data_IF_286269494636
#
_entry.id   IF_286269494636
#
_cell.length_a   1.000
_cell.length_b   1.000
_cell.length_c   1.000
_cell.angle_alpha   90.00
_cell.angle_beta   90.00
_cell.angle_gamma   90.00
#
_symmetry.space_group_name_H-M   'P 1'
#
loop_
_entity.id
_entity.type
_entity.pdbx_description
1 polymer ?
#
# COMPACT_ATOMS: atom_id res chain seq x y z
N UNK A 1 5.13 -19.85 -5.17
CA UNK A 1 4.15 -19.84 -6.23
C UNK A 1 4.61 -18.90 -7.56
N UNK A 2 4.87 -19.67 -8.30
CA UNK A 2 5.24 -19.10 -9.61
C UNK A 2 4.22 -18.07 -10.43
N UNK A 3 4.45 -16.92 -10.88
CA UNK A 3 3.45 -16.30 -11.15
C UNK A 3 3.92 -16.54 -13.02
N UNK A 4 2.89 -16.76 -13.97
CA UNK A 4 3.02 -16.09 -15.17
C UNK A 4 3.37 -15.01 -15.21
N UNK A 5 4.46 -14.76 -16.22
CA UNK A 5 4.88 -13.20 -16.21
C UNK A 5 3.69 -12.11 -17.56
N UNK A 6 2.70 -12.56 -17.62
CA UNK A 6 1.55 -12.36 -18.72
C UNK A 6 0.49 -12.05 -17.90
N UNK A 7 0.01 -12.80 -16.64
CA UNK A 7 -0.76 -12.19 -15.91
C UNK A 7 -1.16 -11.27 -15.73
N UNK A 8 -2.26 -10.84 -15.26
CA UNK A 8 -2.03 -9.38 -13.85
C UNK A 8 -2.81 -9.97 -12.64
N UNK A 9 -1.79 -10.37 -11.51
CA UNK A 9 -1.43 -10.59 -10.72
C UNK A 9 -1.56 -9.66 -9.44
N UNK A 10 -2.45 -9.36 -8.42
CA UNK A 10 -2.91 -9.16 -7.14
C UNK A 10 -2.15 -9.53 -5.79
N UNK A 11 -1.69 -9.08 -5.21
CA UNK A 11 -1.38 -9.04 -3.89
C UNK A 11 -2.21 -8.60 -2.59
N UNK A 12 -2.33 -9.36 -1.98
CA UNK A 12 -3.09 -8.78 -0.83
C UNK A 12 -2.65 -8.91 0.29
N UNK A 13 -2.25 -8.01 1.20
CA UNK A 13 -1.71 -8.49 2.66
C UNK A 13 -2.26 -7.39 3.77
N UNK A 14 -1.65 -7.72 4.98
CA UNK A 14 -2.40 -6.98 6.03
C UNK A 14 -1.16 -5.90 6.48
N UNK A 15 0.24 -6.62 6.30
CA UNK A 15 1.41 -5.37 5.98
C UNK A 15 1.83 -5.60 4.94
N UNK A 16 3.04 -4.62 4.88
CA UNK A 16 3.74 -4.10 3.52
C UNK A 16 5.40 -5.23 3.46
N UNK A 17 5.30 -5.85 4.62
CA UNK A 17 6.63 -6.77 5.09
C UNK A 17 7.15 -7.43 3.66
N UNK A 18 5.51 -8.24 2.89
CA UNK A 18 6.40 -8.93 1.95
C UNK A 18 6.18 -8.59 0.46
N UNK A 19 6.04 -7.34 0.45
CA UNK A 19 6.44 -6.40 -0.84
C UNK A 19 7.56 -6.88 -1.89
N UNK A 20 8.75 -7.08 -1.02
CA UNK A 20 10.04 -7.45 -2.13
C UNK A 20 9.70 -8.58 -2.62
N UNK A 21 9.42 -9.73 -1.58
CA UNK A 21 8.83 -11.41 -2.21
C UNK A 21 7.46 -11.45 -3.16
N UNK A 22 7.04 -10.31 -3.10
CA UNK A 22 5.39 -10.15 -4.08
C UNK A 22 6.19 -9.58 -5.38
N UNK A 23 7.24 -8.25 -5.42
CA UNK A 23 7.50 -7.78 -6.68
C UNK A 23 8.71 -9.01 -7.39
N UNK A 24 9.56 -9.35 -6.62
CA UNK A 24 10.14 -10.83 -6.94
C UNK A 24 9.41 -11.85 -7.73
N UNK A 25 8.16 -12.14 -7.68
CA UNK A 25 7.31 -13.29 -7.86
C UNK A 25 6.32 -12.06 -8.86
N UNK A 26 6.76 -10.94 -9.55
CA UNK A 26 5.75 -10.63 -10.59
C UNK A 26 4.24 -9.90 -10.14
N UNK A 27 4.33 -10.08 -8.98
CA UNK A 27 2.61 -9.15 -8.91
C UNK A 27 2.68 -7.72 -9.38
N UNK A 28 1.34 -7.48 -9.87
CA UNK A 28 1.49 -5.99 -10.32
C UNK A 28 1.02 -4.80 -9.24
N UNK A 29 0.44 -5.18 -8.48
CA UNK A 29 0.03 -4.74 -7.66
C UNK A 29 -0.35 -5.12 -6.03
N UNK A 30 0.21 -4.43 -5.36
CA UNK A 30 0.34 -4.32 -3.54
C UNK A 30 -0.48 -3.94 -3.04
N UNK A 31 -1.78 -4.74 -2.22
CA UNK A 31 -2.29 -3.69 -1.53
C UNK A 31 -2.26 -4.06 -0.02
N UNK A 32 -2.30 -3.10 0.72
CA UNK A 32 -2.27 -3.19 2.01
C UNK A 32 -2.01 -2.37 3.11
N UNK A 33 -2.46 -2.45 4.80
CA UNK A 33 -2.28 -1.50 5.56
C UNK A 33 -1.62 -1.50 6.63
N UNK A 34 -2.19 -2.11 7.96
CA UNK A 34 -1.61 -1.62 8.83
C UNK A 34 -0.51 -0.98 9.79
N UNK A 35 -0.30 -0.07 9.01
CA UNK A 35 0.00 1.07 9.33
C UNK A 35 -0.73 2.40 10.19
N UNK A 36 -2.10 1.67 9.58
CA UNK A 36 -2.51 3.57 9.96
C UNK A 36 -2.73 4.63 9.55
N UNK A 37 -1.81 4.79 8.51
CA UNK A 37 -0.95 6.26 8.20
C UNK A 37 -0.36 6.77 9.21
N UNK A 38 0.23 6.31 10.24
CA UNK A 38 0.58 6.84 11.64
C UNK A 38 -0.22 7.01 12.77
N UNK A 39 -1.21 7.24 12.20
CA UNK A 39 -2.48 7.93 13.12
C UNK A 39 -1.99 8.69 13.54
N UNK A 40 -1.59 9.76 13.97
CA UNK A 40 -0.51 10.80 14.92
C UNK A 40 -0.01 11.40 14.00
N UNK A 41 0.09 12.42 13.29
CA UNK A 41 1.13 12.96 12.56
C UNK A 41 1.15 14.01 12.86
N UNK A 42 2.26 14.97 12.86
CA UNK A 42 2.74 16.57 12.92
C UNK A 42 1.87 17.21 11.86
N UNK A 43 2.10 18.57 11.47
CA UNK A 43 1.66 19.25 10.03
C UNK A 43 2.08 18.73 9.28
N UNK A 44 1.40 18.59 7.88
CA UNK A 44 2.00 18.06 6.77
C UNK A 44 1.62 16.63 6.62
N UNK A 45 0.96 15.83 8.31
CA UNK A 45 1.23 14.49 7.53
C UNK A 45 2.26 13.80 8.28
N UNK A 46 3.29 14.06 8.61
CA UNK A 46 4.40 13.64 9.16
C UNK A 46 3.91 12.45 10.12
N UNK A 47 4.31 11.06 10.47
CA UNK A 47 4.00 9.57 11.21
C UNK A 47 5.10 10.19 12.38
N UNK A 48 4.44 10.11 13.32
CA UNK A 48 4.86 10.02 14.45
C UNK A 48 5.71 8.49 15.20
N UNK A 49 4.41 7.85 14.85
CA UNK A 49 5.08 6.25 15.22
C UNK A 49 3.80 5.87 14.02
N UNK A 50 4.50 4.65 13.16
CA UNK A 50 3.91 4.22 12.12
C UNK A 50 3.91 2.12 12.31
N UNK A 51 4.08 2.33 13.16
CA UNK A 51 4.65 0.40 13.27
C UNK A 51 5.51 -0.31 11.84
N UNK A 52 5.55 0.33 11.34
CA UNK A 52 6.36 -0.35 9.78
C UNK A 52 7.72 -0.11 9.75
N UNK A 53 7.96 -1.16 9.10
CA UNK A 53 9.28 -2.10 9.63
C UNK A 53 10.16 -1.71 7.79
N UNK A 54 11.22 -0.85 8.03
CA UNK A 54 11.79 -0.08 6.50
C UNK A 54 11.47 0.80 6.18
N UNK A 55 11.22 1.40 4.97
CA UNK A 55 11.02 2.41 4.10
C UNK A 55 9.82 3.33 4.80
N UNK A 56 10.03 4.66 4.74
CA UNK A 56 9.09 5.49 5.71
C UNK A 56 7.89 5.93 4.47
N UNK A 57 7.86 5.57 3.34
CA UNK A 57 7.47 5.93 2.12
C UNK A 57 6.15 5.04 1.87
N UNK A 58 6.29 3.64 2.18
CA UNK A 58 5.66 2.86 2.60
C UNK A 58 4.76 2.94 3.64
N UNK A 59 4.86 3.63 4.34
CA UNK A 59 3.35 4.48 5.45
C UNK A 59 2.34 4.36 4.97
N UNK A 60 1.68 5.21 3.99
CA UNK A 60 0.66 5.30 3.34
C UNK A 60 0.65 5.68 2.29
N UNK A 61 -0.63 5.65 1.69
CA UNK A 61 -0.28 5.66 0.14
C UNK A 61 0.04 4.95 -0.83
N UNK A 62 0.61 5.26 -2.27
CA UNK A 62 1.22 5.24 -3.53
C UNK A 62 2.84 5.17 -3.08
N UNK A 63 3.04 3.70 -3.58
CA UNK A 63 4.65 3.58 -3.48
C UNK A 63 4.76 2.38 -5.05
N UNK A 64 6.27 2.33 -5.27
CA UNK A 64 6.95 1.30 -6.21
C UNK A 64 7.61 0.63 -5.50
N UNK A 65 7.76 -0.85 -6.24
CA UNK A 65 8.95 -1.81 -5.36
C UNK A 65 8.63 -2.70 -6.99
N UNK A 66 9.94 -2.61 -7.92
CA UNK A 66 10.17 -2.64 -9.14
C UNK A 66 9.35 -2.16 -10.47
N UNK A 67 9.26 -3.02 -10.87
CA UNK A 67 7.61 -2.63 -11.60
C UNK A 67 6.31 -3.12 -10.67
N UNK A 68 6.09 -3.47 -9.81
CA UNK A 68 4.66 -3.10 -9.24
C UNK A 68 4.53 -2.16 -8.72
N UNK A 69 2.96 -1.91 -8.63
CA UNK A 69 2.69 -0.69 -7.88
C UNK A 69 1.98 -1.49 -6.46
N UNK A 70 2.20 -0.06 -5.73
CA UNK A 70 2.16 -0.94 -3.90
C UNK A 70 1.21 0.28 -3.44
N UNK A 71 -0.13 0.50 -2.64
CA UNK A 71 -0.46 0.94 -1.83
C UNK A 71 -0.58 0.96 -0.46
N UNK A 72 -0.44 1.13 0.26
CA UNK A 72 -0.78 0.88 1.68
C UNK A 72 -2.11 2.34 2.20
N UNK A 73 -2.97 1.64 2.75
CA UNK A 73 -4.15 2.22 3.10
C UNK A 73 -4.02 2.78 4.60
N UNK A 74 -4.45 4.08 4.86
CA UNK A 74 -4.76 4.50 6.22
C UNK A 74 -6.09 4.10 6.71
N UNK A 75 -6.97 3.11 6.31
CA UNK A 75 -8.36 2.60 6.68
C UNK A 75 -8.65 3.26 7.55
N UNK A 76 -9.98 3.18 8.05
CA UNK A 76 -10.94 4.53 9.08
C UNK A 76 -10.95 3.71 10.20
N UNK A 77 -10.01 2.50 10.75
CA UNK A 77 -10.37 1.96 11.93
C UNK A 77 -8.90 2.61 12.69
N UNK A 78 -8.56 2.22 14.62
CA UNK A 78 -7.69 2.90 14.77
C UNK A 78 -6.88 1.44 15.59
N UNK A 79 -6.02 1.86 16.27
CA UNK A 79 -4.55 1.02 16.87
C UNK A 79 -4.48 1.50 18.30
N UNK A 80 -4.45 0.84 19.29
CA UNK A 80 -3.52 0.95 20.27
C UNK A 80 -4.49 2.54 20.91
N UNK A 81 -4.25 4.01 20.81
CA UNK A 81 -4.69 5.15 21.18
C UNK A 81 -6.05 4.75 20.43
N UNK A 82 -7.18 5.38 20.85
CA UNK A 82 -8.42 5.63 19.72
C UNK A 82 -8.44 7.06 19.26
N UNK A 83 -7.07 7.59 18.64
CA UNK A 83 -7.47 8.93 18.35
C UNK A 83 -6.67 8.64 16.65
N UNK A 84 -7.19 9.86 16.29
CA UNK A 84 -6.76 10.47 15.23
C UNK A 84 -5.95 11.72 14.80
N UNK A 85 -4.94 12.07 14.36
CA UNK A 85 -4.91 13.73 14.25
C UNK A 85 -3.71 14.09 13.37
N UNK A 86 -4.49 14.71 12.09
CA UNK A 86 -3.60 14.95 11.31
C UNK A 86 -3.22 13.77 10.10
N UNK A 87 -4.04 13.12 10.28
CA UNK A 87 -4.24 11.72 9.42
C UNK A 87 -5.71 11.24 9.20
N UNK A 88 -6.68 11.83 8.43
CA UNK A 88 -7.69 11.26 8.16
C UNK A 88 -7.99 9.87 7.94
N UNK A 89 -9.62 9.35 8.19
CA UNK A 89 -9.51 7.87 7.34
C UNK A 89 -10.02 7.77 6.18
N UNK A 90 -9.21 6.88 5.60
CA UNK A 90 -9.61 6.68 4.11
C UNK A 90 -9.99 4.89 3.79
N UNK A 91 -11.01 5.06 3.07
CA UNK A 91 -11.71 3.92 2.13
C UNK A 91 -11.43 4.08 0.56
N UNK A 92 -10.29 3.51 -0.23
CA UNK A 92 -9.41 3.15 -1.18
C UNK A 92 -10.46 2.89 -2.22
N UNK A 93 -11.16 3.52 -3.53
CA UNK A 93 -11.12 2.59 -4.64
C UNK A 93 -10.61 2.59 -5.77
N UNK A 94 -10.00 1.36 -6.07
CA UNK A 94 -9.79 0.43 -7.08
C UNK A 94 -10.19 0.27 -8.29
N UNK A 95 -10.11 1.11 -9.70
CA UNK A 95 -10.63 0.68 -10.66
C UNK A 95 -9.74 -0.15 -11.67
N UNK A 96 -9.97 -0.94 -11.94
CA UNK A 96 -9.14 -2.10 -13.30
C UNK A 96 -9.39 -2.23 -14.44
N UNK A 97 -9.05 -1.42 -14.92
CA UNK A 97 -9.13 -1.19 -16.39
C UNK A 97 -8.48 -2.07 -17.16
N UNK A 98 -8.76 -2.81 -17.89
CA UNK A 98 -7.67 -3.71 -19.34
C UNK A 98 -6.84 -2.60 -20.20
N UNK A 99 -5.73 -2.22 -20.15
CA UNK A 99 -4.65 -1.51 -21.15
C UNK A 99 -5.16 -2.12 -22.19
N UNK A 100 -6.59 -0.59 -23.10
CA UNK A 100 -6.69 -0.90 -24.22
C UNK A 100 -5.68 -0.94 -25.38
N UNK A 101 -5.66 -1.97 -26.58
CA UNK A 101 -4.85 -2.02 -27.36
C UNK A 101 -4.45 -1.07 -28.09
N UNK A 102 -2.88 -0.88 -27.78
CA UNK A 102 -2.05 0.05 -28.33
C UNK A 102 -2.84 0.59 -30.30
N UNK A 103 -3.05 1.36 -30.82
CA UNK A 103 -3.32 1.77 -31.95
C UNK A 103 -2.32 1.17 -32.60
N UNK A 104 -2.83 0.54 -33.44
CA UNK A 104 -1.77 -0.18 -34.69
C UNK A 104 -1.63 0.81 -35.54
#
# INVERSE_FOLDING_TARGET
>A
MENNTKDFSIALSHTGELSDIAANNHFKLYLCGHTHGGQICLPGGIPIISHQKGRRERVRGLWYEKDMKGYTSSGTGVSGIPLRFNCPPEITLFELVREAPAPA
#
